data_IF_628359442721
#
_entry.id   IF_628359442721
#
_cell.length_a   1.000
_cell.length_b   1.000
_cell.length_c   1.000
_cell.angle_alpha   90.00
_cell.angle_beta   90.00
_cell.angle_gamma   90.00
#
_symmetry.space_group_name_H-M   'P 1'
#
loop_
_entity.id
_entity.type
_entity.pdbx_description
1 polymer ?
#
# COMPACT_ATOMS: atom_id res chain seq x y z
N UNK A 1 27.19 -49.10 44.13
CA UNK A 1 27.21 -49.38 43.08
C UNK A 1 26.19 -48.97 41.80
N UNK A 2 25.73 -48.02 41.90
CA UNK A 2 24.46 -47.15 41.07
C UNK A 2 24.31 -46.20 40.65
N UNK A 3 25.40 -45.35 39.68
CA UNK A 3 25.85 -44.08 39.36
C UNK A 3 26.65 -43.89 37.97
N UNK A 4 26.66 -45.33 37.12
CA UNK A 4 26.98 -45.49 35.71
C UNK A 4 26.04 -45.46 34.85
N UNK A 5 24.31 -44.73 35.37
CA UNK A 5 23.41 -44.60 34.24
C UNK A 5 23.06 -43.13 34.01
N UNK A 6 23.02 -42.45 34.92
CA UNK A 6 23.01 -40.93 34.87
C UNK A 6 23.69 -40.21 34.23
N UNK A 7 25.00 -40.08 33.84
CA UNK A 7 25.59 -39.78 32.99
C UNK A 7 25.44 -39.91 31.30
N UNK A 8 25.34 -40.94 31.03
CA UNK A 8 24.63 -41.15 29.76
C UNK A 8 23.67 -40.48 29.47
N UNK A 9 22.63 -40.52 29.98
CA UNK A 9 20.82 -40.00 29.89
C UNK A 9 20.92 -38.37 30.02
N UNK A 10 21.83 -38.10 31.03
CA UNK A 10 22.23 -36.52 31.17
C UNK A 10 22.86 -36.22 29.65
N UNK A 11 23.91 -36.90 29.25
CA UNK A 11 24.40 -36.28 28.13
C UNK A 11 23.43 -36.33 26.64
N UNK A 12 22.63 -37.35 26.89
CA UNK A 12 21.68 -37.34 25.85
C UNK A 12 20.56 -36.12 25.56
N UNK A 13 20.07 -36.26 26.93
CA UNK A 13 18.81 -34.78 27.37
C UNK A 13 19.56 -33.70 26.82
N UNK A 14 21.00 -33.34 27.53
CA UNK A 14 21.51 -31.89 27.09
C UNK A 14 22.01 -31.78 25.71
N UNK A 15 22.48 -32.53 24.87
CA UNK A 15 22.42 -32.66 23.38
C UNK A 15 21.16 -32.83 23.00
N UNK A 16 19.98 -33.15 23.50
CA UNK A 16 18.57 -33.25 22.69
C UNK A 16 18.39 -31.62 22.91
N UNK A 17 18.09 -31.18 24.28
CA UNK A 17 17.85 -29.44 24.69
C UNK A 17 18.27 -28.46 23.61
N UNK A 18 20.20 -28.79 23.47
CA UNK A 18 20.89 -28.05 22.41
C UNK A 18 20.96 -28.08 21.42
N UNK A 19 20.36 -28.95 20.24
CA UNK A 19 20.01 -29.77 19.13
C UNK A 19 18.63 -28.61 19.25
N UNK A 20 17.31 -28.67 19.90
CA UNK A 20 16.17 -27.89 20.13
C UNK A 20 16.26 -26.33 20.28
N UNK A 21 16.80 -25.93 20.89
CA UNK A 21 17.71 -24.89 20.99
C UNK A 21 18.31 -24.10 19.99
N UNK A 22 19.35 -24.60 18.90
CA UNK A 22 19.81 -24.26 17.86
C UNK A 22 18.69 -23.70 16.67
N UNK A 23 17.79 -25.12 16.60
CA UNK A 23 16.61 -24.91 15.83
C UNK A 23 15.86 -23.99 15.76
N UNK A 24 15.74 -23.49 17.10
CA UNK A 24 14.80 -22.69 17.55
C UNK A 24 15.43 -20.99 17.47
N UNK A 25 16.65 -21.16 17.33
CA UNK A 25 17.00 -19.90 17.26
C UNK A 25 16.87 -19.48 15.79
N UNK A 26 17.60 -20.78 14.63
CA UNK A 26 17.39 -20.58 13.14
C UNK A 26 16.44 -20.43 12.56
N UNK A 27 15.16 -20.76 13.00
CA UNK A 27 13.88 -20.71 13.08
C UNK A 27 13.41 -18.96 12.86
N UNK A 28 13.74 -18.40 14.15
CA UNK A 28 13.73 -16.98 14.43
C UNK A 28 14.42 -16.25 13.58
N UNK A 29 15.61 -16.31 12.96
CA UNK A 29 16.08 -15.97 12.03
C UNK A 29 16.23 -15.85 10.80
N UNK A 30 15.66 -16.61 10.50
CA UNK A 30 15.34 -16.63 8.80
C UNK A 30 13.82 -16.26 9.02
N UNK A 31 12.80 -16.19 10.06
CA UNK A 31 11.30 -15.78 9.99
C UNK A 31 11.80 -13.88 10.58
N UNK A 32 12.68 -13.27 10.74
CA UNK A 32 13.17 -11.98 11.00
C UNK A 32 13.61 -11.34 9.72
N UNK A 33 14.70 -12.41 8.99
CA UNK A 33 15.06 -11.78 7.83
C UNK A 33 13.97 -11.78 6.60
N UNK A 34 12.67 -12.75 6.42
CA UNK A 34 11.77 -12.91 5.40
C UNK A 34 10.74 -11.50 5.69
N UNK A 35 10.24 -11.31 7.26
CA UNK A 35 10.04 -10.08 7.35
C UNK A 35 10.11 -9.18 7.31
N UNK A 36 11.68 -8.58 7.39
CA UNK A 36 12.46 -7.31 7.11
C UNK A 36 12.35 -7.12 5.08
N UNK A 37 12.22 -7.88 4.47
CA UNK A 37 11.87 -7.45 3.17
C UNK A 37 10.37 -7.81 3.07
N UNK A 38 9.70 -7.65 3.59
CA UNK A 38 8.06 -7.87 2.94
C UNK A 38 8.07 -6.26 3.71
N UNK A 39 8.32 -5.78 5.09
CA UNK A 39 8.27 -4.45 5.46
C UNK A 39 8.71 -3.44 4.49
N UNK A 40 9.80 -3.67 3.88
CA UNK A 40 10.71 -2.91 3.21
C UNK A 40 9.85 -2.48 1.92
N UNK A 41 9.23 -3.34 1.43
CA UNK A 41 8.46 -3.40 0.51
C UNK A 41 6.88 -2.90 0.58
N UNK A 42 6.67 -3.10 2.01
CA UNK A 42 5.35 -2.56 2.67
C UNK A 42 5.55 -0.90 2.26
N UNK A 43 6.74 -0.51 3.06
CA UNK A 43 7.08 1.08 3.33
C UNK A 43 7.24 1.93 1.95
N UNK A 44 8.10 1.16 1.35
CA UNK A 44 8.21 1.62 -0.63
C UNK A 44 6.91 1.41 -1.23
N UNK A 45 6.04 0.55 -1.05
CA UNK A 45 3.85 0.52 -1.07
C UNK A 45 3.41 1.92 -0.91
N UNK A 46 3.89 2.35 0.37
CA UNK A 46 3.31 3.18 0.96
C UNK A 46 3.69 4.82 0.93
N UNK A 47 4.66 5.07 0.74
CA UNK A 47 5.31 5.91 0.53
C UNK A 47 5.09 6.01 -1.57
N UNK A 48 5.22 5.17 -2.05
CA UNK A 48 4.52 5.75 -3.27
C UNK A 48 2.91 5.86 -4.06
N UNK A 49 1.89 4.94 -2.55
CA UNK A 49 1.16 5.26 -2.84
C UNK A 49 0.54 6.81 -2.55
N UNK A 50 0.96 7.50 -1.68
CA UNK A 50 1.37 8.73 -1.14
C UNK A 50 1.93 9.98 -2.60
N UNK A 51 2.88 9.68 -2.96
CA UNK A 51 3.47 10.13 -4.12
C UNK A 51 2.11 10.19 -5.03
N UNK A 52 1.82 9.41 -5.56
CA UNK A 52 1.19 8.82 -6.76
C UNK A 52 -0.41 9.98 -6.38
N UNK A 53 -0.75 9.57 -5.40
CA UNK A 53 -1.93 10.66 -4.62
C UNK A 53 -1.56 12.13 -5.28
N UNK A 54 -0.64 12.18 -4.63
CA UNK A 54 -0.25 13.71 -4.87
C UNK A 54 -0.12 14.30 -5.97
N UNK A 55 1.20 13.42 -6.48
CA UNK A 55 1.07 13.77 -8.27
C UNK A 55 -0.35 13.64 -8.80
N UNK A 56 -1.43 13.03 -8.78
CA UNK A 56 -2.82 13.32 -8.81
C UNK A 56 -3.43 14.31 -8.76
N UNK A 57 -3.44 14.85 -7.77
CA UNK A 57 -3.73 16.00 -7.13
C UNK A 57 -3.02 16.88 -7.65
N UNK A 58 -1.76 16.97 -7.99
CA UNK A 58 -1.37 18.21 -8.71
C UNK A 58 -1.75 18.42 -9.63
N UNK A 59 -2.00 17.42 -10.75
CA UNK A 59 -2.54 17.29 -11.90
C UNK A 59 -3.81 17.91 -12.40
N UNK A 60 -4.57 17.40 -11.24
CA UNK A 60 -6.03 17.88 -11.03
C UNK A 60 -6.31 19.43 -10.94
N UNK A 61 -5.61 19.83 -9.77
CA UNK A 61 -4.92 21.49 -9.65
C UNK A 61 -4.12 22.03 -10.57
N UNK A 62 -3.76 21.40 -11.42
CA UNK A 62 -3.37 21.83 -13.00
C UNK A 62 -4.01 22.61 -13.92
N UNK A 63 -5.16 21.72 -13.80
CA UNK A 63 -6.28 22.16 -14.48
C UNK A 63 -6.71 20.96 -15.34
N UNK A 64 -6.55 19.99 -15.09
CA UNK A 64 -6.80 18.54 -15.94
C UNK A 64 -8.27 17.92 -15.02
N UNK A 65 -8.70 18.58 -14.15
CA UNK A 65 -10.01 18.29 -13.29
C UNK A 65 -10.91 17.83 -14.49
N UNK A 66 -11.48 16.96 -14.74
CA UNK A 66 -12.64 16.02 -15.66
C UNK A 66 -14.08 16.06 -15.13
N UNK A 67 -15.03 16.72 -15.40
CA UNK A 67 -16.40 16.56 -14.99
C UNK A 67 -16.80 15.09 -14.85
N UNK A 68 -17.31 14.46 -14.64
CA UNK A 68 -18.02 12.86 -14.18
C UNK A 68 -17.11 12.09 -14.99
N UNK A 69 -15.69 12.47 -14.21
CA UNK A 69 -14.17 11.12 -14.94
C UNK A 69 -15.01 9.90 -14.32
N UNK A 70 -14.63 8.55 -15.29
CA UNK A 70 -14.56 7.58 -14.97
C UNK A 70 -13.44 6.94 -14.17
N UNK A 71 -12.28 7.84 -14.56
CA UNK A 71 -10.74 6.99 -14.07
C UNK A 71 -9.59 8.52 -14.40
N UNK A 72 -8.68 8.31 -13.86
CA UNK A 72 -7.73 9.88 -13.91
C UNK A 72 -6.50 9.03 -14.06
N UNK A 73 -5.81 9.31 -15.24
CA UNK A 73 -4.23 8.90 -15.16
C UNK A 73 -3.43 9.98 -15.18
N UNK A 74 -2.15 9.89 -14.86
CA UNK A 74 -0.88 10.99 -14.31
C UNK A 74 0.04 10.69 -15.27
N UNK A 75 0.27 11.70 -16.66
CA UNK A 75 0.92 11.64 -17.31
C UNK A 75 2.84 11.35 -16.84
N UNK A 76 3.35 10.47 -17.32
CA UNK A 76 5.05 10.64 -16.38
C UNK A 76 5.28 10.02 -15.12
N UNK A 77 4.31 9.97 -14.15
CA UNK A 77 4.16 9.21 -13.03
C UNK A 77 5.37 8.24 -13.12
N UNK A 78 6.48 7.70 -13.14
CA UNK A 78 7.22 6.88 -13.04
C UNK A 78 7.34 5.93 -11.38
N UNK A 79 6.41 4.91 -11.31
CA UNK A 79 6.09 4.45 -9.84
C UNK A 79 7.90 3.51 -9.58
N UNK A 80 8.25 3.58 -8.50
CA UNK A 80 9.80 2.50 -8.14
C UNK A 80 9.95 1.28 -9.00
N UNK A 81 11.06 0.69 -9.65
CA UNK A 81 11.23 -0.72 -10.33
C UNK A 81 10.70 -1.51 -9.53
N UNK A 82 9.94 -2.80 -9.98
CA UNK A 82 9.09 -3.18 -9.43
C UNK A 82 7.56 -3.30 -8.43
N UNK A 83 6.94 -1.62 -8.84
CA UNK A 83 5.78 -1.22 -8.33
C UNK A 83 5.07 -1.28 -9.76
N UNK A 84 3.64 -1.14 -9.52
CA UNK A 84 2.89 -0.55 -10.31
C UNK A 84 1.58 0.13 -9.53
N UNK A 85 1.38 1.26 -10.06
CA UNK A 85 0.93 2.38 -9.45
C UNK A 85 -0.52 2.55 -10.62
N UNK A 86 -1.88 2.65 -10.55
CA UNK A 86 -3.07 3.44 -11.13
C UNK A 86 -4.21 3.44 -10.21
N UNK A 87 -4.98 4.07 -10.70
CA UNK A 87 -6.88 3.91 -9.76
C UNK A 87 -6.85 3.27 -10.44
N UNK A 88 -7.99 2.29 -8.93
CA UNK A 88 -8.94 1.47 -8.88
C UNK A 88 -9.85 1.85 -10.24
N UNK A 89 -10.19 0.85 -10.78
CA UNK A 89 -11.46 0.70 -11.97
C UNK A 89 -12.50 0.78 -11.61
N UNK A 90 -13.30 1.82 -11.65
CA UNK A 90 -15.19 1.65 -11.26
C UNK A 90 -15.13 2.29 -9.41
N UNK A 91 -14.00 2.97 -8.92
CA UNK A 91 -13.66 3.65 -7.82
C UNK A 91 -14.33 5.09 -7.61
N UNK A 92 -14.39 5.75 -8.72
CA UNK A 92 -14.85 7.28 -8.89
C UNK A 92 -16.10 7.04 -8.20
N UNK A 93 -16.22 8.05 -7.31
CA UNK A 93 -17.32 8.38 -6.63
C UNK A 93 -17.66 10.13 -6.75
N UNK A 94 -18.97 10.41 -7.06
CA UNK A 94 -19.28 12.04 -6.73
C UNK A 94 -19.71 12.68 -5.86
N UNK A 95 -19.44 14.22 -5.36
CA UNK A 95 -19.77 14.77 -4.26
C UNK A 95 -21.30 15.06 -4.92
N UNK A 96 -22.91 14.51 -4.01
CA UNK A 96 -23.61 15.36 -4.24
C UNK A 96 -23.88 16.77 -3.37
N UNK A 97 -22.88 16.71 -2.54
CA UNK A 97 -23.57 18.07 -1.40
C UNK A 97 -23.79 16.78 0.25
N UNK A 98 -23.94 15.97 0.39
CA UNK A 98 -24.49 14.98 1.12
C UNK A 98 -23.85 13.93 1.23
N UNK A 99 -23.70 12.70 0.47
CA UNK A 99 -23.23 11.51 0.31
C UNK A 99 -22.23 11.62 -1.55
N UNK A 100 -21.44 10.27 -1.28
CA UNK A 100 -20.51 10.01 -2.27
C UNK A 100 -21.84 8.90 -2.90
N UNK A 101 -21.77 9.13 -4.27
CA UNK A 101 -22.19 8.10 -5.28
C UNK A 101 -21.38 7.58 -6.39
N UNK A 102 -21.61 6.50 -7.27
CA UNK A 102 -20.60 5.86 -8.15
C UNK A 102 -21.48 6.76 -9.71
N UNK A 103 -22.37 7.50 -9.05
CA UNK A 103 -23.54 8.30 -10.69
C UNK A 103 -23.02 9.75 -10.86
N UNK A 104 -22.51 9.82 -11.77
CA UNK A 104 -22.38 11.12 -11.95
C UNK A 104 -23.75 11.95 -12.15
N UNK A 105 -24.11 12.95 -11.03
CA UNK A 105 -25.39 14.05 -11.01
C UNK A 105 -24.35 14.90 -11.51
N UNK A 106 -25.41 16.12 -11.39
CA UNK A 106 -24.59 17.73 -11.71
C UNK A 106 -23.54 17.79 -10.91
N UNK A 107 -22.24 17.73 -11.73
CA UNK A 107 -21.05 17.88 -10.93
C UNK A 107 -20.44 19.06 -10.11
N UNK A 108 -20.07 19.04 -8.63
CA UNK A 108 -20.41 19.85 -7.65
C UNK A 108 -18.83 20.08 -7.13
N UNK A 109 -17.60 19.82 -8.36
CA UNK A 109 -16.21 20.02 -8.36
C UNK A 109 -15.60 19.22 -7.16
N UNK A 110 -16.14 18.36 -6.76
CA UNK A 110 -15.27 17.07 -6.05
C UNK A 110 -15.57 15.28 -6.61
N UNK A 111 -14.59 14.77 -6.78
CA UNK A 111 -14.42 13.83 -7.07
C UNK A 111 -13.76 12.44 -5.68
N UNK A 112 -13.76 11.66 -5.58
CA UNK A 112 -12.78 10.67 -4.83
C UNK A 112 -13.23 9.41 -5.41
N UNK A 113 -11.81 8.85 -5.36
CA UNK A 113 -11.54 7.67 -6.20
C UNK A 113 -10.42 7.23 -5.24
N UNK A 114 -9.99 5.73 -5.40
CA UNK A 114 -9.47 5.01 -5.22
C UNK A 114 -7.70 4.32 -6.00
N UNK A 115 -6.77 4.91 -5.29
CA UNK A 115 -5.71 4.66 -5.92
C UNK A 115 -5.09 3.77 -5.22
N UNK A 116 -4.27 2.29 -5.97
CA UNK A 116 -3.59 1.42 -5.50
C UNK A 116 -1.96 1.67 -6.00
N UNK A 117 -1.54 1.18 -5.25
CA UNK A 117 0.27 0.46 -5.42
C UNK A 117 0.64 -0.93 -4.96
N UNK A 118 0.70 -1.56 -6.08
CA UNK A 118 1.13 -2.92 -6.06
C UNK A 118 2.71 -3.45 -6.57
N UNK A 119 3.48 -4.20 -5.52
CA UNK A 119 4.24 -5.03 -5.71
C UNK A 119 4.34 -6.25 -6.70
N UNK A 120 5.44 -6.29 -8.05
CA UNK A 120 4.85 -7.23 -8.78
C UNK A 120 5.26 -8.44 -9.11
N UNK A 121 5.82 -8.66 -7.41
CA UNK A 121 5.46 -9.99 -6.94
C UNK A 121 4.71 -10.72 -6.18
N UNK A 122 3.99 -9.27 -6.12
CA UNK A 122 2.64 -9.77 -5.20
C UNK A 122 2.56 -9.30 -3.63
N UNK A 123 3.82 -8.95 -3.31
CA UNK A 123 3.84 -9.21 -1.34
C UNK A 123 3.84 -7.84 -0.87
N UNK A 124 3.18 -6.96 -1.68
CA UNK A 124 3.02 -5.90 -0.96
C UNK A 124 2.01 -5.10 -2.01
N UNK A 125 0.94 -5.30 -1.61
CA UNK A 125 -0.28 -3.83 -1.94
C UNK A 125 -0.63 -2.67 -0.96
N UNK A 126 -1.16 -1.58 -1.65
CA UNK A 126 -1.21 -0.68 -0.58
C UNK A 126 -2.35 0.47 -0.98
N UNK A 127 -3.26 0.81 -0.80
CA UNK A 127 -4.27 1.79 -1.51
C UNK A 127 -4.59 2.70 -0.49
N UNK A 128 -5.45 3.98 -1.35
CA UNK A 128 -5.24 5.25 -1.06
C UNK A 128 -6.76 5.93 -1.43
N UNK A 129 -7.60 6.47 -0.66
CA UNK A 129 -8.85 7.10 -1.07
C UNK A 129 -8.57 8.73 -1.27
N UNK A 130 -8.50 9.05 -2.63
CA UNK A 130 -7.76 10.19 -3.18
C UNK A 130 -9.08 11.34 -3.39
N UNK A 131 -9.15 12.43 -2.41
CA UNK A 131 -10.60 13.43 -3.17
C UNK A 131 -9.79 14.43 -3.96
N UNK A 132 -10.24 14.73 -5.19
CA UNK A 132 -9.91 15.62 -6.22
C UNK A 132 -10.89 16.64 -6.06
N UNK A 133 -10.41 17.54 -6.22
CA UNK A 133 -11.01 19.17 -6.41
C UNK A 133 -11.35 19.76 -7.59
N UNK A 134 -11.92 20.48 -8.03
CA UNK A 134 -12.13 21.27 -9.62
C UNK A 134 -10.89 22.16 -8.61
N UNK A 135 -10.06 22.95 -9.80
CA UNK A 135 -9.43 24.25 -9.35
C UNK A 135 -10.46 25.53 -9.43
N UNK A 136 -10.19 26.19 -8.66
CA UNK A 136 -10.97 27.48 -8.50
C UNK A 136 -9.55 28.65 -9.09
N UNK A 137 -9.76 28.84 -9.98
CA UNK A 137 -8.79 29.56 -10.85
C UNK A 137 -9.29 31.19 -11.06
N UNK A 138 -8.60 32.51 -11.47
CA UNK A 138 -9.60 33.38 -11.42
C UNK A 138 -10.05 33.29 -12.75
N UNK A 139 -9.66 32.46 -13.69
CA UNK A 139 -9.94 32.10 -15.48
C UNK A 139 -11.48 31.31 -15.20
N UNK A 140 -11.19 30.43 -14.24
CA UNK A 140 -12.68 29.43 -14.36
C UNK A 140 -13.99 30.24 -13.68
N UNK A 141 -14.80 29.12 -13.56
CA UNK A 141 -16.49 29.27 -13.70
C UNK A 141 -16.34 29.17 -12.05
N UNK A 142 -16.63 30.48 -11.49
CA UNK A 142 -16.85 30.28 -9.84
C UNK A 142 -17.08 28.81 -9.62
N UNK A 143 -16.27 28.90 -8.20
CA UNK A 143 -16.49 26.83 -7.59
C UNK A 143 -18.10 27.42 -6.77
N UNK A 144 -19.24 26.31 -7.24
CA UNK A 144 -20.38 26.36 -6.84
C UNK A 144 -21.14 24.76 -6.98
#
# INVERSE_FOLDING_TARGET
>A
MRERGESLLELVVAIALMGVAVVAVMAGLTTTVLMSDTQRKQATAVTTVRNYAEALQQYVADGHYVPCASTYAVPGFAPPAGFTARVVSGSVQYWTGALWLPLCLPDRGLQRLRVSVASTDGRAAETLDVVLRKPCRLEDPPCG
#
